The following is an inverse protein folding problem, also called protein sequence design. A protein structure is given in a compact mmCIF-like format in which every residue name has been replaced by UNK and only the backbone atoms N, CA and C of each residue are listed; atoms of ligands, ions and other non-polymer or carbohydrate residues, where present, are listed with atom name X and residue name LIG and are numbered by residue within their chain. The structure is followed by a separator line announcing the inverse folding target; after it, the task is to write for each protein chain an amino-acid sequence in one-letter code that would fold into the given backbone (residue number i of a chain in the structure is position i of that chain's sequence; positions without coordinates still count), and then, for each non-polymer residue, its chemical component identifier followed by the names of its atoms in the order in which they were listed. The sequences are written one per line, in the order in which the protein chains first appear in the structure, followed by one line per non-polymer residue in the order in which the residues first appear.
data_IF_763633821112
#
_entry.id   IF_763633821112
#
_cell.length_a   1.000
_cell.length_b   1.000
_cell.length_c   1.000
_cell.angle_alpha   90.00
_cell.angle_beta   90.00
_cell.angle_gamma   90.00
#
_symmetry.space_group_name_H-M   'P 1'
#
loop_
_entity.id
_entity.type
_entity.pdbx_description
1 polymer ?
#
# COMPACT_ATOMS: atom_id res chain seq x y z
N UNK A 1 52.05 -40.19 -25.07
CA UNK A 1 50.71 -40.14 -24.83
C UNK A 1 50.47 -38.97 -23.53
N UNK A 2 49.95 -38.07 -23.89
CA UNK A 2 50.03 -36.71 -23.61
C UNK A 2 48.75 -36.08 -23.74
N UNK A 3 47.30 -36.75 -23.62
CA UNK A 3 46.39 -36.08 -23.94
C UNK A 3 45.05 -35.89 -22.72
N UNK A 4 45.70 -36.23 -21.43
CA UNK A 4 44.63 -36.60 -20.85
C UNK A 4 44.36 -35.28 -19.90
N UNK A 5 45.37 -34.21 -19.90
CA UNK A 5 45.47 -33.02 -19.07
C UNK A 5 44.95 -31.88 -19.63
N UNK A 6 44.12 -31.62 -21.20
CA UNK A 6 43.29 -30.69 -21.60
C UNK A 6 42.13 -30.72 -21.09
N UNK A 7 41.50 -31.62 -20.78
CA UNK A 7 39.95 -31.74 -20.76
C UNK A 7 39.94 -31.42 -19.55
N UNK A 8 40.39 -31.34 -18.44
CA UNK A 8 39.79 -31.54 -16.90
C UNK A 8 40.32 -30.28 -16.79
N UNK A 9 41.37 -29.06 -17.40
CA UNK A 9 41.59 -27.37 -17.15
C UNK A 9 40.50 -26.82 -17.49
N UNK A 10 39.43 -27.20 -18.96
CA UNK A 10 38.41 -26.72 -19.61
C UNK A 10 37.14 -26.62 -18.12
N UNK A 11 36.87 -27.72 -17.50
CA UNK A 11 36.03 -27.98 -16.70
C UNK A 11 35.95 -27.52 -15.48
N UNK A 12 37.37 -27.40 -15.24
CA UNK A 12 37.69 -26.44 -13.94
C UNK A 12 37.28 -24.89 -13.84
N UNK A 13 37.91 -24.54 -15.04
CA UNK A 13 37.63 -22.83 -15.41
C UNK A 13 36.25 -22.71 -15.42
N UNK A 14 35.50 -23.72 -16.13
CA UNK A 14 34.27 -23.76 -16.26
C UNK A 14 33.55 -23.34 -14.85
N UNK A 15 33.95 -24.30 -13.84
CA UNK A 15 32.96 -24.21 -12.75
C UNK A 15 33.68 -22.98 -12.23
N UNK A 16 35.02 -22.87 -12.08
CA UNK A 16 35.19 -21.64 -11.30
C UNK A 16 34.67 -20.30 -12.04
N UNK A 17 34.38 -20.14 -13.30
CA UNK A 17 33.32 -19.19 -13.51
C UNK A 17 32.14 -18.89 -12.88
N UNK A 18 31.43 -20.18 -12.99
CA UNK A 18 30.36 -20.41 -12.46
C UNK A 18 30.24 -19.90 -10.73
N UNK A 19 31.28 -20.55 -9.98
CA UNK A 19 31.47 -20.19 -8.67
C UNK A 19 31.63 -18.68 -8.42
N UNK A 20 32.60 -17.95 -9.17
CA UNK A 20 32.64 -16.16 -9.21
C UNK A 20 31.15 -15.55 -9.84
N UNK A 21 30.39 -16.06 -10.51
CA UNK A 21 29.24 -15.63 -11.07
C UNK A 21 28.29 -16.20 -9.70
N UNK A 22 28.29 -17.46 -9.13
CA UNK A 22 27.01 -17.65 -7.90
C UNK A 22 27.61 -16.59 -6.99
N UNK A 23 29.20 -15.77 -6.85
CA UNK A 23 29.74 -15.34 -5.60
C UNK A 23 28.86 -13.92 -5.50
N UNK A 24 29.01 -13.18 -7.03
CA UNK A 24 28.46 -11.64 -7.31
C UNK A 24 26.92 -12.14 -7.27
N UNK A 25 26.18 -12.70 -7.74
CA UNK A 25 24.72 -12.92 -7.65
C UNK A 25 24.75 -12.98 -6.11
N UNK A 26 25.26 -13.69 -5.35
CA UNK A 26 24.74 -13.42 -3.54
C UNK A 26 25.34 -12.51 -3.48
N UNK A 27 26.45 -11.75 -3.55
CA UNK A 27 26.68 -10.42 -2.94
C UNK A 27 25.36 -9.03 -3.28
N UNK A 28 25.39 -9.62 -4.96
CA UNK A 28 23.98 -8.44 -5.25
C UNK A 28 22.62 -8.27 -4.36
N UNK A 29 22.58 -10.10 -4.37
CA UNK A 29 21.12 -10.30 -3.17
C UNK A 29 21.09 -9.92 -1.88
N UNK A 30 22.57 -10.32 -1.24
CA UNK A 30 23.09 -9.51 0.06
C UNK A 30 22.62 -8.19 0.38
N UNK A 31 23.25 -7.09 -0.97
CA UNK A 31 22.91 -5.77 -0.70
C UNK A 31 21.54 -5.45 -1.18
N UNK A 32 20.56 -6.27 -1.96
CA UNK A 32 19.55 -5.57 -2.28
C UNK A 32 18.67 -6.11 -0.40
N UNK A 33 18.94 -7.24 0.11
CA UNK A 33 18.02 -7.64 1.19
C UNK A 33 18.19 -6.82 1.94
N UNK A 34 19.55 -6.24 2.32
CA UNK A 34 19.89 -4.82 3.36
C UNK A 34 19.46 -3.79 3.43
N UNK A 35 19.47 -3.73 2.22
CA UNK A 35 18.30 -1.74 1.37
C UNK A 35 17.18 -2.24 1.59
N UNK A 36 16.44 -3.04 1.74
CA UNK A 36 15.09 -3.61 1.95
C UNK A 36 14.79 -3.80 3.34
N UNK A 37 15.92 -4.72 3.79
CA UNK A 37 15.42 -4.63 5.52
C UNK A 37 15.26 -2.92 6.26
N UNK A 38 16.23 -2.36 5.93
CA UNK A 38 16.48 -1.11 6.14
C UNK A 38 15.26 0.23 5.98
N UNK A 39 14.59 -0.24 4.93
CA UNK A 39 13.31 0.20 4.34
C UNK A 39 11.99 0.16 5.23
N UNK A 40 12.12 -1.89 6.08
CA UNK A 40 11.48 -1.94 6.76
C UNK A 40 11.25 -1.49 8.05
N UNK A 41 12.28 -1.38 8.97
CA UNK A 41 12.43 -0.84 9.64
C UNK A 41 12.74 0.81 9.88
N UNK A 42 12.49 1.68 8.53
CA UNK A 42 12.32 2.53 8.42
C UNK A 42 10.66 3.00 8.40
N UNK A 43 9.92 2.17 8.21
CA UNK A 43 8.48 1.90 8.37
C UNK A 43 7.49 1.80 9.26
N UNK A 44 8.48 0.53 10.43
CA UNK A 44 7.78 0.39 11.38
C UNK A 44 8.30 1.35 12.55
N UNK A 45 9.04 2.24 12.41
CA UNK A 45 9.04 3.21 13.44
C UNK A 45 7.82 4.36 13.27
N UNK A 46 7.56 4.27 14.46
CA UNK A 46 5.92 5.33 14.48
C UNK A 46 6.46 6.65 14.24
N UNK A 47 5.99 7.09 13.44
CA UNK A 47 6.14 8.60 12.82
C UNK A 47 4.50 9.34 13.21
N UNK A 48 4.42 9.47 14.62
CA UNK A 48 3.60 10.81 14.97
C UNK A 48 2.46 10.15 16.32
N UNK A 49 2.40 11.10 16.94
CA UNK A 49 1.87 10.99 18.22
C UNK A 49 0.56 9.76 18.60
N UNK A 50 0.83 8.90 19.06
CA UNK A 50 -0.09 8.00 19.77
C UNK A 50 -1.07 8.63 20.58
N UNK A 51 -1.97 9.70 20.24
CA UNK A 51 -3.60 10.20 20.86
C UNK A 51 -3.94 9.32 21.85
N UNK A 52 -3.54 9.10 22.95
CA UNK A 52 -3.75 7.63 23.77
C UNK A 52 -5.48 8.53 24.49
N UNK A 53 -6.35 8.01 23.57
CA UNK A 53 -7.92 7.99 23.88
C UNK A 53 -7.53 7.41 25.33
N UNK A 54 -7.37 7.99 26.79
CA UNK A 54 -7.36 7.67 27.82
C UNK A 54 -8.74 6.76 28.27
N UNK A 55 -8.46 5.55 28.47
CA UNK A 55 -9.06 4.57 28.99
C UNK A 55 -8.93 4.96 31.04
N UNK A 56 -9.91 5.67 31.58
CA UNK A 56 -9.85 5.88 32.65
C UNK A 56 -10.65 4.75 33.24
N UNK A 57 -10.51 3.61 33.91
CA UNK A 57 -11.04 2.79 34.85
C UNK A 57 -11.97 3.31 35.81
N UNK A 58 -13.17 4.08 35.60
CA UNK A 58 -13.98 3.76 37.30
C UNK A 58 -15.18 3.35 37.05
N UNK A 59 -15.18 2.33 37.89
CA UNK A 59 -16.34 1.37 37.82
C UNK A 59 -17.51 2.64 38.80
N UNK A 60 -18.51 2.11 38.84
CA UNK A 60 -19.97 2.59 39.81
C UNK A 60 -21.02 3.51 38.91
N UNK A 61 -22.05 3.51 39.23
CA UNK A 61 -23.04 3.96 38.64
C UNK A 61 -23.65 5.77 39.15
N UNK A 62 -24.58 6.27 38.13
CA UNK A 62 -25.36 6.69 38.36
C UNK A 62 -25.57 7.60 36.95
N UNK A 63 -26.89 7.81 36.37
CA UNK A 63 -27.38 8.48 35.41
C UNK A 63 -26.67 9.57 34.77
N UNK A 64 -25.99 9.95 33.75
CA UNK A 64 -26.14 11.26 33.32
C UNK A 64 -26.25 11.25 31.76
N UNK A 65 -27.27 11.42 31.37
CA UNK A 65 -27.50 11.39 29.78
C UNK A 65 -27.10 12.76 29.36
N UNK A 66 -26.00 12.64 28.45
CA UNK A 66 -25.37 13.51 27.85
C UNK A 66 -25.68 14.42 26.55
N UNK A 67 -26.52 15.62 26.63
CA UNK A 67 -27.68 16.16 26.14
C UNK A 67 -27.73 16.01 24.50
N UNK A 68 -28.81 15.29 24.12
CA UNK A 68 -29.23 15.44 22.75
C UNK A 68 -29.65 16.96 22.54
N UNK A 69 -28.49 17.67 21.35
CA UNK A 69 -28.15 18.80 21.08
C UNK A 69 -29.42 18.71 20.00
N UNK A 70 -30.84 19.13 20.21
CA UNK A 70 -31.47 19.63 19.22
C UNK A 70 -31.13 20.85 18.88
N UNK A 71 -30.25 20.50 17.65
CA UNK A 71 -29.68 21.77 16.69
C UNK A 71 -30.71 21.79 15.77
N UNK A 72 -31.91 22.40 15.65
CA UNK A 72 -32.65 23.05 14.63
C UNK A 72 -32.18 22.38 13.21
N UNK A 73 -33.53 21.78 12.77
CA UNK A 73 -33.74 21.79 11.38
C UNK A 73 -33.86 23.42 10.65
N UNK A 74 -32.28 23.31 10.09
CA UNK A 74 -31.95 24.59 8.45
C UNK A 74 -31.56 23.55 7.58
N UNK A 75 -33.09 23.13 6.64
CA UNK A 75 -32.70 23.42 5.51
C UNK A 75 -31.26 24.18 5.10
N UNK A 76 -30.34 23.82 4.67
CA UNK A 76 -29.12 24.30 3.30
C UNK A 76 -29.01 23.26 2.39
N UNK A 77 -30.16 23.21 1.50
CA UNK A 77 -30.24 22.86 0.25
C UNK A 77 -28.74 23.60 -0.04
N UNK A 78 -27.41 23.28 0.06
CA UNK A 78 -26.45 23.93 -0.62
C UNK A 78 -25.34 22.72 -1.20
N UNK A 79 -26.04 22.08 -2.05
CA UNK A 79 -25.16 21.30 -2.89
C UNK A 79 -23.55 20.94 -2.88
N UNK A 80 -23.37 20.52 -0.74
CA UNK A 80 -22.57 20.15 -0.76
C UNK A 80 -21.86 18.89 -1.17
N UNK A 81 -21.29 18.27 -2.54
CA UNK A 81 -21.12 17.27 -3.03
C UNK A 81 -20.52 15.96 -1.67
N UNK A 82 -20.75 15.49 -1.68
CA UNK A 82 -20.10 14.37 -0.56
C UNK A 82 -18.24 14.68 -1.28
N UNK A 83 -17.44 14.72 -0.23
CA UNK A 83 -16.24 14.60 0.12
C UNK A 83 -16.33 13.03 0.08
N UNK A 84 -15.21 13.02 -1.02
CA UNK A 84 -14.59 11.31 -0.97
C UNK A 84 -13.30 11.38 -0.84
N UNK A 85 -12.57 10.06 -0.62
CA UNK A 85 -11.09 10.45 -0.42
C UNK A 85 -10.46 9.35 -1.68
N UNK A 86 -9.22 10.27 -1.78
CA UNK A 86 -9.24 9.31 -3.51
C UNK A 86 -8.66 7.70 -2.94
N UNK A 87 -9.13 6.93 -3.83
CA UNK A 87 -8.08 5.93 -3.47
C UNK A 87 -6.90 5.40 -4.10
N UNK A 88 -6.40 6.66 -4.78
CA UNK A 88 -4.90 6.41 -5.26
C UNK A 88 -3.92 7.05 -3.72
N UNK A 89 -3.91 8.94 -4.06
CA UNK A 89 -3.60 9.47 -3.13
C UNK A 89 -3.68 9.77 -1.77
N UNK A 90 -4.88 9.41 -1.54
CA UNK A 90 -5.50 9.41 -0.14
C UNK A 90 -6.05 10.95 0.52
N UNK A 91 -6.24 11.68 -0.57
CA UNK A 91 -6.66 13.31 -0.43
C UNK A 91 -8.49 13.42 -0.12
N UNK A 92 -8.93 13.71 0.67
CA UNK A 92 -10.03 13.96 0.65
C UNK A 92 -10.29 15.47 -0.27
N UNK A 93 -11.13 15.20 -1.19
CA UNK A 93 -11.85 16.10 -2.03
C UNK A 93 -13.74 16.14 -2.40
N UNK A 94 -13.89 17.21 -2.32
CA UNK A 94 -15.24 17.45 -3.41
C UNK A 94 -15.48 17.16 -4.23
N UNK A 95 -14.16 17.09 -5.20
CA UNK A 95 -14.18 16.79 -6.65
C UNK A 95 -13.91 15.42 -7.19
N UNK A 96 -13.99 14.70 -6.14
CA UNK A 96 -13.76 13.30 -6.56
C UNK A 96 -14.88 12.67 -7.42
N UNK A 97 -14.39 11.99 -8.65
CA UNK A 97 -15.30 11.26 -9.24
C UNK A 97 -15.22 9.60 -9.33
N UNK A 98 -15.98 9.06 -9.29
CA UNK A 98 -16.16 7.32 -9.13
C UNK A 98 -15.38 6.76 -10.54
N UNK A 99 -14.92 5.69 -10.74
CA UNK A 99 -14.44 4.58 -11.56
C UNK A 99 -15.40 4.46 -12.40
N UNK A 100 -15.88 4.80 -13.41
CA UNK A 100 -17.18 4.47 -15.05
C UNK A 100 -17.59 3.13 -14.84
N UNK A 101 -16.44 2.37 -14.54
CA UNK A 101 -16.60 0.84 -15.02
C UNK A 101 -17.71 0.07 -13.80
N UNK A 102 -17.21 0.24 -12.86
CA UNK A 102 -17.37 -0.50 -11.29
C UNK A 102 -18.34 0.69 -10.10
N UNK A 103 -18.31 1.94 -10.47
CA UNK A 103 -18.37 2.65 -9.54
C UNK A 103 -17.75 3.04 -8.13
N UNK A 104 -17.06 1.65 -7.60
CA UNK A 104 -16.55 1.72 -6.23
C UNK A 104 -15.70 2.22 -6.08
N UNK A 105 -14.92 2.72 -6.74
CA UNK A 105 -13.43 3.43 -6.59
C UNK A 105 -13.69 4.92 -6.94
N UNK A 106 -12.72 5.65 -6.18
CA UNK A 106 -13.09 7.05 -6.15
C UNK A 106 -11.62 7.66 -6.58
N UNK A 107 -11.76 8.50 -7.08
CA UNK A 107 -10.33 9.84 -8.02
C UNK A 107 -10.49 11.04 -7.66
N UNK A 108 -9.64 12.16 -7.25
CA UNK A 108 -9.85 13.10 -7.57
C UNK A 108 -8.91 13.47 -8.64
N UNK A 109 -8.47 12.79 -9.64
CA UNK A 109 -8.14 12.99 -11.24
C UNK A 109 -8.09 12.04 -11.81
N UNK A 110 -7.99 12.14 -13.09
CA UNK A 110 -7.68 11.42 -14.34
C UNK A 110 -6.02 10.29 -14.02
N UNK A 111 -5.18 11.37 -13.46
CA UNK A 111 -3.82 10.44 -13.50
C UNK A 111 -4.06 9.60 -12.02
N UNK A 112 -4.39 10.29 -11.08
CA UNK A 112 -4.69 9.29 -9.89
C UNK A 112 -5.43 7.81 -10.75
N UNK A 113 -6.57 8.27 -11.54
CA UNK A 113 -7.74 6.81 -11.88
C UNK A 113 -6.36 6.13 -13.07
N UNK A 114 -5.57 6.73 -13.70
CA UNK A 114 -4.66 5.75 -14.65
C UNK A 114 -3.41 5.17 -13.54
N UNK A 115 -3.24 5.66 -12.92
CA UNK A 115 -1.77 4.97 -12.04
C UNK A 115 -2.99 3.68 -11.08
N UNK A 116 -4.05 4.26 -10.44
CA UNK A 116 -4.49 2.89 -9.79
C UNK A 116 -5.11 2.00 -10.42
N UNK A 117 -5.32 2.19 -11.56
CA UNK A 117 -5.98 1.42 -12.49
C UNK A 117 -5.22 -0.16 -13.19
N UNK A 118 -3.97 -0.09 -12.95
CA UNK A 118 -2.77 -0.93 -13.16
C UNK A 118 -3.12 -2.48 -12.47
N UNK A 119 -3.56 -1.62 -11.10
CA UNK A 119 -3.97 -2.51 -10.02
C UNK A 119 -5.49 -3.50 -9.81
N UNK A 120 -6.22 -1.85 -9.78
CA UNK A 120 -7.56 -2.06 -10.14
C UNK A 120 -8.39 -2.59 -11.29
N UNK A 121 -7.47 -2.95 -12.58
CA UNK A 121 -8.53 -3.30 -13.72
C UNK A 121 -8.94 -4.64 -13.09
N UNK A 122 -7.97 -5.36 -12.88
CA UNK A 122 -8.70 -6.84 -12.04
C UNK A 122 -9.85 -6.82 -11.56
N UNK A 123 -9.74 -5.92 -10.32
CA UNK A 123 -10.79 -6.20 -9.41
C UNK A 123 -12.61 -5.34 -9.67
N UNK A 124 -11.48 -4.46 -10.87
CA UNK A 124 -13.14 -3.37 -11.55
C UNK A 124 -13.66 -4.78 -12.46
N UNK A 125 -13.21 -5.52 -13.11
CA UNK A 125 -13.86 -6.45 -14.13
C UNK A 125 -14.99 -7.37 -13.04
N UNK A 126 -14.64 -7.93 -12.34
CA UNK A 126 -15.43 -8.48 -11.29
C UNK A 126 -16.60 -7.76 -10.44
N UNK A 127 -16.45 -6.70 -9.97
CA UNK A 127 -17.36 -5.41 -9.67
C UNK A 127 -18.53 -5.52 -10.37
N UNK A 128 -18.98 -5.72 -12.26
CA UNK A 128 -19.68 -5.59 -12.78
C UNK A 128 -20.90 -6.47 -13.00
N UNK A 129 -20.55 -7.43 -12.05
CA UNK A 129 -21.89 -7.99 -11.52
C UNK A 129 -22.70 -8.44 -10.40
N UNK A 130 -23.99 -7.50 -11.25
CA UNK A 130 -25.19 -7.38 -10.35
C UNK A 130 -26.42 -6.52 -10.72
N UNK A 131 -26.91 -6.92 -11.64
CA UNK A 131 -28.32 -6.32 -11.74
C UNK A 131 -28.98 -7.73 -11.93
#
# INVERSE_FOLDING_TARGET
MNGANRVLDHDFVSLESAVDHLSREHHHLRERVSILEQRVVSLEQPKGPTICLGHSDEDASDGFIPPLGTATLESFESGLKAQHMCDYCYKISANCFNCPRCGHEWYCSKHCQRLRGIVHEHSCRNCCKTI
#
